data_IF_174678285052
#
_entry.id   IF_174678285052
#
_cell.length_a   1.000
_cell.length_b   1.000
_cell.length_c   1.000
_cell.angle_alpha   90.00
_cell.angle_beta   90.00
_cell.angle_gamma   90.00
#
_symmetry.space_group_name_H-M   'P 1'
#
loop_
_entity.id
_entity.type
_entity.pdbx_description
1 polymer ?
#
# COMPACT_ATOMS: atom_id res chain seq x y z
N UNK A 1 -58.00 22.41 -2.00
CA UNK A 1 -56.57 21.59 -2.28
C UNK A 1 -55.18 21.94 -1.74
N UNK A 2 -55.14 21.36 -0.51
CA UNK A 2 -54.13 21.68 0.36
C UNK A 2 -53.06 20.17 1.53
N UNK A 3 -54.13 19.56 0.69
CA UNK A 3 -54.03 18.04 1.95
C UNK A 3 -52.75 17.32 0.82
N UNK A 4 -52.50 17.39 -0.51
CA UNK A 4 -51.56 16.59 -1.57
C UNK A 4 -50.25 17.29 -1.08
N UNK A 5 -50.57 18.37 -0.60
CA UNK A 5 -48.97 18.96 -0.54
C UNK A 5 -47.78 18.29 0.73
N UNK A 6 -48.69 17.45 1.89
CA UNK A 6 -47.57 17.14 3.22
C UNK A 6 -47.35 16.02 2.56
N UNK A 7 -48.09 14.86 1.36
CA UNK A 7 -47.73 13.47 1.18
C UNK A 7 -46.46 13.24 0.47
N UNK A 8 -46.26 14.43 -0.37
CA UNK A 8 -44.64 14.81 -1.04
C UNK A 8 -43.77 15.24 -0.26
N UNK A 9 -44.27 15.56 1.04
CA UNK A 9 -42.86 15.98 1.57
C UNK A 9 -42.52 14.48 2.66
N UNK A 10 -43.40 13.85 2.95
CA UNK A 10 -43.27 12.08 3.71
C UNK A 10 -42.16 10.83 2.87
N UNK A 11 -42.27 11.53 1.04
CA UNK A 11 -41.84 10.75 0.10
C UNK A 11 -40.73 11.21 -0.06
N UNK A 12 -40.71 12.18 -0.04
CA UNK A 12 -38.73 13.05 -0.06
C UNK A 12 -38.09 12.62 1.37
N UNK A 13 -38.73 12.50 2.48
CA UNK A 13 -37.96 12.33 4.00
C UNK A 13 -37.79 10.70 3.86
N UNK A 14 -38.44 9.77 3.19
CA UNK A 14 -38.17 8.37 3.09
C UNK A 14 -37.04 7.79 1.86
N UNK A 15 -36.79 9.06 0.89
CA UNK A 15 -36.11 9.24 -0.10
C UNK A 15 -34.52 9.32 0.54
N UNK A 16 -34.91 10.38 1.39
CA UNK A 16 -33.45 10.79 2.04
C UNK A 16 -33.31 9.96 3.19
N UNK A 17 -33.94 8.99 4.15
CA UNK A 17 -33.82 8.28 4.91
C UNK A 17 -32.93 6.69 4.21
N UNK A 18 -33.52 6.42 2.98
CA UNK A 18 -33.08 5.44 2.22
C UNK A 18 -31.83 5.76 1.78
N UNK A 19 -31.33 6.78 1.62
CA UNK A 19 -30.20 7.01 0.90
C UNK A 19 -29.37 7.22 2.38
N UNK A 20 -29.52 7.83 3.31
CA UNK A 20 -28.67 7.51 4.87
C UNK A 20 -28.80 6.43 5.03
N UNK A 21 -28.98 5.26 4.80
CA UNK A 21 -29.29 3.44 4.93
C UNK A 21 -28.47 3.27 4.16
N UNK A 22 -27.91 3.98 2.87
CA UNK A 22 -26.77 3.21 1.90
C UNK A 22 -25.29 3.87 2.29
N UNK A 23 -25.13 4.18 3.21
CA UNK A 23 -23.83 4.76 3.65
C UNK A 23 -22.69 3.40 3.50
N UNK A 24 -22.66 2.84 2.69
CA UNK A 24 -21.57 1.55 2.36
C UNK A 24 -20.51 2.32 3.11
N UNK A 25 -19.92 1.96 4.48
CA UNK A 25 -18.74 2.13 4.81
C UNK A 25 -17.90 1.51 3.63
N UNK A 26 -16.88 2.34 3.15
CA UNK A 26 -15.81 0.95 2.27
C UNK A 26 -15.47 -0.14 2.94
N UNK A 27 -16.02 -1.31 2.33
CA UNK A 27 -15.51 -2.47 3.19
C UNK A 27 -14.31 -2.44 2.49
N UNK A 28 -13.03 -1.60 3.06
CA UNK A 28 -11.73 -2.15 3.09
C UNK A 28 -11.70 -3.76 3.29
N UNK A 29 -11.71 -4.49 1.65
CA UNK A 29 -11.09 -5.26 2.52
C UNK A 29 -9.72 -5.67 2.90
N UNK A 30 -9.77 -6.62 4.20
CA UNK A 30 -8.46 -6.47 4.99
C UNK A 30 -7.39 -6.90 3.68
N UNK A 31 -6.75 -6.02 3.24
CA UNK A 31 -5.58 -6.62 2.55
C UNK A 31 -4.28 -7.09 3.55
N UNK A 32 -4.34 -8.26 3.22
CA UNK A 32 -3.69 -9.49 4.69
C UNK A 32 -2.30 -8.83 4.32
N UNK A 33 -1.77 -9.13 5.59
CA UNK A 33 -0.26 -9.08 5.83
C UNK A 33 0.42 -9.85 4.63
N UNK A 34 0.33 -10.82 4.12
CA UNK A 34 1.05 -11.67 3.33
C UNK A 34 0.85 -10.62 1.62
N UNK A 35 0.25 -9.98 1.53
CA UNK A 35 0.00 -8.84 0.27
C UNK A 35 1.01 -7.77 0.64
N UNK A 36 0.49 -7.38 1.61
CA UNK A 36 1.65 -6.08 2.24
C UNK A 36 3.23 -6.02 1.61
N UNK A 37 3.54 -7.50 2.68
CA UNK A 37 4.76 -8.08 2.50
C UNK A 37 5.22 -8.34 0.98
N UNK A 38 4.25 -9.03 0.43
CA UNK A 38 4.78 -9.23 -1.76
C UNK A 38 4.78 -8.02 -1.95
N UNK A 39 4.11 -7.32 -1.84
CA UNK A 39 4.21 -5.38 -2.43
C UNK A 39 5.46 -5.01 -1.67
N UNK A 40 5.73 -5.16 -0.69
CA UNK A 40 7.20 -4.50 0.16
C UNK A 40 8.14 -4.96 -0.76
N UNK A 41 8.38 -6.55 -0.82
CA UNK A 41 9.51 -7.00 -1.51
C UNK A 41 9.53 -7.02 -2.76
N UNK A 42 8.03 -6.00 -3.56
CA UNK A 42 8.25 -5.93 -5.28
C UNK A 42 8.95 -4.43 -5.03
N UNK A 43 8.16 -3.86 -3.91
CA UNK A 43 8.87 -1.88 -3.78
C UNK A 43 10.53 -2.20 -3.68
N UNK A 44 10.91 -3.07 -3.08
CA UNK A 44 12.50 -3.48 -2.68
C UNK A 44 13.25 -3.41 -4.24
N UNK A 45 12.71 -4.30 -4.98
CA UNK A 45 13.34 -4.76 -6.26
C UNK A 45 12.97 -3.97 -7.30
N UNK A 46 11.91 -2.43 -7.35
CA UNK A 46 11.60 -1.36 -7.96
C UNK A 46 12.63 -0.66 -7.69
N UNK A 47 13.22 -0.22 -6.26
CA UNK A 47 13.57 0.71 -5.98
C UNK A 47 15.33 0.71 -6.25
N UNK A 48 15.59 -1.21 -6.24
CA UNK A 48 16.77 -1.63 -6.67
C UNK A 48 17.19 -1.34 -7.97
N UNK A 49 16.18 -1.28 -9.25
CA UNK A 49 15.94 -0.96 -10.55
C UNK A 49 16.27 -0.01 -10.97
N UNK A 50 15.65 1.42 -9.99
CA UNK A 50 15.45 2.38 -10.66
C UNK A 50 16.95 2.99 -9.62
N UNK A 51 17.58 2.81 -8.84
CA UNK A 51 18.72 2.74 -8.62
C UNK A 51 19.89 2.71 -9.68
N UNK A 52 19.47 1.79 -10.07
CA UNK A 52 21.01 0.98 -11.27
C UNK A 52 20.68 1.91 -12.89
N UNK A 53 19.30 2.19 -12.98
CA UNK A 53 19.06 2.87 -13.91
C UNK A 53 19.72 4.62 -13.90
N UNK A 54 19.42 4.53 -12.51
CA UNK A 54 19.92 6.12 -12.30
C UNK A 54 21.48 6.19 -12.02
N UNK A 55 22.21 5.21 -12.13
CA UNK A 55 23.76 5.17 -11.96
C UNK A 55 23.87 5.14 -13.70
N UNK A 56 23.04 4.20 -14.83
CA UNK A 56 23.61 4.19 -16.17
C UNK A 56 23.44 5.88 -16.72
N UNK A 57 22.38 6.00 -16.18
CA UNK A 57 21.63 7.71 -16.88
C UNK A 57 22.65 9.25 -16.34
N UNK A 58 23.37 8.91 -15.38
CA UNK A 58 24.24 9.59 -14.39
C UNK A 58 25.75 9.34 -15.25
N UNK A 59 25.95 8.05 -15.51
CA UNK A 59 27.46 7.60 -16.62
C UNK A 59 27.19 8.27 -17.98
N UNK A 60 26.25 8.52 -18.23
CA UNK A 60 25.61 8.66 -19.78
C UNK A 60 25.25 10.26 -19.95
N UNK A 61 25.71 10.89 -18.51
CA UNK A 61 25.41 12.53 -18.90
C UNK A 61 24.57 13.22 -19.23
N UNK A 62 22.91 12.50 -18.80
CA UNK A 62 22.05 13.14 -19.15
C UNK A 62 21.32 14.24 -17.95
N UNK A 63 21.47 15.35 -18.53
CA UNK A 63 20.87 16.35 -17.70
C UNK A 63 19.52 16.00 -17.17
N UNK A 64 20.03 16.59 -15.71
CA UNK A 64 18.49 16.09 -14.47
C UNK A 64 19.00 14.91 -13.22
N UNK A 65 20.40 14.51 -13.54
CA UNK A 65 20.61 13.42 -12.84
C UNK A 65 21.78 13.94 -12.16
N UNK A 66 21.85 14.29 -10.50
CA UNK A 66 22.74 14.24 -10.18
C UNK A 66 23.71 13.16 -9.32
N UNK A 67 24.69 13.20 -9.22
CA UNK A 67 25.62 12.33 -8.40
C UNK A 67 24.90 12.04 -7.09
N UNK A 68 24.59 13.35 -6.40
CA UNK A 68 24.34 12.86 -4.95
C UNK A 68 23.07 12.12 -5.10
N UNK A 69 22.11 12.76 -5.72
CA UNK A 69 21.12 11.74 -5.60
C UNK A 69 20.92 9.99 -6.10
N UNK A 70 21.87 10.26 -6.93
CA UNK A 70 22.25 8.68 -7.40
C UNK A 70 22.92 8.29 -6.48
N UNK A 71 23.99 8.38 -5.74
CA UNK A 71 24.87 8.06 -4.22
C UNK A 71 23.22 7.64 -3.22
N UNK A 72 22.58 8.25 -2.68
CA UNK A 72 21.63 8.36 -1.78
C UNK A 72 20.56 7.47 -2.24
N UNK A 73 20.26 7.49 -3.38
CA UNK A 73 19.14 5.85 -4.01
C UNK A 73 19.91 5.00 -3.65
N UNK A 74 21.23 4.75 -4.34
CA UNK A 74 21.72 3.81 -4.17
C UNK A 74 21.91 3.25 -2.49
N UNK A 75 22.23 4.15 -1.55
CA UNK A 75 22.30 3.70 0.43
C UNK A 75 20.97 3.44 0.38
N UNK A 76 19.74 3.52 0.01
CA UNK A 76 18.67 3.64 0.13
C UNK A 76 18.75 1.82 0.01
N UNK A 77 18.50 1.74 -1.76
CA UNK A 77 17.99 0.77 -1.99
C UNK A 77 18.68 -0.45 -1.32
N UNK A 78 20.00 -0.19 -0.60
CA UNK A 78 20.86 -1.01 0.13
C UNK A 78 20.45 -1.76 1.08
N UNK A 79 20.06 -0.28 2.19
CA UNK A 79 19.45 -0.41 3.25
C UNK A 79 17.92 -1.10 3.44
N UNK A 80 17.14 -1.20 2.90
CA UNK A 80 15.76 -1.45 2.17
C UNK A 80 16.13 -3.17 2.28
N UNK A 81 17.20 -3.28 1.19
CA UNK A 81 17.36 -4.88 0.89
C UNK A 81 17.66 -5.65 2.56
N UNK A 82 18.86 -4.59 3.10
CA UNK A 82 19.09 -5.50 4.28
C UNK A 82 17.78 -5.39 5.29
N UNK A 83 17.03 -4.35 5.41
CA UNK A 83 15.71 -4.72 6.27
C UNK A 83 14.75 -5.68 5.92
N UNK A 84 14.33 -6.03 4.45
CA UNK A 84 13.86 -6.92 3.40
C UNK A 84 14.67 -8.52 4.52
N UNK A 85 15.70 -8.65 4.20
CA UNK A 85 16.19 -9.67 4.46
C UNK A 85 15.88 -9.96 6.13
N UNK A 86 16.31 -9.39 7.05
CA UNK A 86 15.42 -9.18 8.30
C UNK A 86 14.50 -9.70 8.74
N UNK A 87 13.37 -8.79 7.67
CA UNK A 87 11.88 -9.52 7.62
C UNK A 87 11.81 -10.83 7.42
N UNK A 88 12.11 -11.48 6.35
CA UNK A 88 11.96 -12.70 5.49
C UNK A 88 12.60 -13.65 6.74
N UNK A 89 13.70 -13.20 7.39
CA UNK A 89 14.34 -14.04 8.72
C UNK A 89 13.54 -14.39 9.49
N UNK A 90 12.62 -13.17 9.73
CA UNK A 90 11.50 -13.00 11.21
C UNK A 90 10.39 -13.92 10.86
N UNK A 91 9.73 -13.76 10.29
CA UNK A 91 8.66 -14.54 9.50
C UNK A 91 9.03 -15.94 9.08
N UNK A 92 10.56 -16.24 8.93
CA UNK A 92 10.89 -17.76 8.99
C UNK A 92 10.98 -18.71 10.07
N UNK A 93 10.84 -17.91 11.09
CA UNK A 93 11.82 -17.74 12.38
C UNK A 93 9.79 -17.83 13.02
N UNK A 94 9.22 -17.16 12.86
CA UNK A 94 8.21 -17.45 13.38
C UNK A 94 6.93 -18.45 12.65
N UNK A 95 7.51 -18.66 11.91
CA UNK A 95 6.72 -19.84 10.86
C UNK A 95 6.94 -21.14 11.26
N UNK A 96 8.54 -21.56 12.03
CA UNK A 96 9.21 -22.41 12.46
C UNK A 96 8.64 -22.17 14.36
N UNK A 97 9.08 -21.38 15.03
CA UNK A 97 8.44 -21.36 15.93
C UNK A 97 6.49 -21.82 16.12
N UNK A 98 5.53 -21.91 15.30
CA UNK A 98 4.52 -22.26 15.66
C UNK A 98 4.46 -23.98 15.38
N UNK A 99 5.30 -23.81 14.37
CA UNK A 99 5.62 -25.81 14.09
C UNK A 99 5.94 -26.32 15.00
N UNK A 100 6.64 -25.64 16.11
CA UNK A 100 7.51 -26.52 16.87
C UNK A 100 6.68 -25.71 18.53
N UNK A 101 5.57 -25.20 18.44
CA UNK A 101 4.81 -25.07 19.78
C UNK A 101 4.11 -26.46 19.42
N UNK A 102 4.40 -27.26 21.16
CA UNK A 102 3.70 -28.37 21.61
C UNK A 102 2.05 -28.08 21.43
N UNK A 103 1.47 -28.71 20.71
CA UNK A 103 0.08 -29.01 20.99
C UNK A 103 -0.51 -29.95 22.49
#
# INVERSE_FOLDING_TARGET
>A
MTIQAIEGVVSQLNVVAAQAAHNTKPVVEPVGFADHLVASVNQINETRVQSTQKVQDFTLGKPDVSLNDVMVDMQKASLSLQMGIQVRNKLVAAYQEIMSMPV
#
